data_IF_765516015591
#
_entry.id   IF_765516015591
#
_cell.length_a   1.000
_cell.length_b   1.000
_cell.length_c   1.000
_cell.angle_alpha   90.00
_cell.angle_beta   90.00
_cell.angle_gamma   90.00
#
_symmetry.space_group_name_H-M   'P 1'
#
loop_
_entity.id
_entity.type
_entity.pdbx_description
1 polymer ?
#
# COMPACT_ATOMS: atom_id res chain seq x y z
N UNK A 1 -22.30 -8.22 18.79
CA UNK A 1 -22.72 -6.94 17.87
C UNK A 1 -22.42 -5.92 18.59
N UNK A 2 -22.07 -5.54 19.91
CA UNK A 2 -21.58 -4.12 20.27
C UNK A 2 -20.53 -3.80 19.99
N UNK A 3 -19.78 -4.93 19.77
CA UNK A 3 -17.85 -5.19 20.02
C UNK A 3 -17.09 -4.62 18.66
N UNK A 4 -17.91 -5.07 17.26
CA UNK A 4 -17.57 -4.26 15.80
C UNK A 4 -17.58 -2.99 15.94
N UNK A 5 -18.65 -2.41 16.24
CA UNK A 5 -19.02 -0.76 16.43
C UNK A 5 -17.71 -0.23 17.44
N UNK A 6 -17.41 -0.69 18.06
CA UNK A 6 -16.22 0.10 19.10
C UNK A 6 -14.74 -0.46 18.75
N UNK A 7 -14.81 -1.33 18.01
CA UNK A 7 -13.51 -1.66 17.34
C UNK A 7 -13.81 -0.52 16.12
N UNK A 8 -14.56 -0.51 15.03
CA UNK A 8 -15.02 0.45 14.70
C UNK A 8 -14.32 1.66 14.47
N UNK A 9 -15.15 2.15 15.95
CA UNK A 9 -14.99 3.55 16.36
C UNK A 9 -13.90 4.04 17.06
N UNK A 10 -12.74 2.67 17.08
CA UNK A 10 -11.47 2.80 17.73
C UNK A 10 -10.15 3.19 16.13
N UNK A 11 -10.81 2.03 15.15
CA UNK A 11 -10.29 2.46 13.85
C UNK A 11 -10.21 4.01 13.09
N UNK A 12 -11.44 4.68 13.88
CA UNK A 12 -11.17 5.95 13.26
C UNK A 12 -11.27 7.03 13.95
N UNK A 13 -10.12 6.60 15.04
CA UNK A 13 -9.42 7.56 16.08
C UNK A 13 -8.11 7.84 15.08
N UNK A 14 -7.84 8.84 14.59
CA UNK A 14 -6.54 9.10 13.52
C UNK A 14 -5.53 9.33 14.61
N UNK A 15 -5.30 9.17 15.79
CA UNK A 15 -3.87 8.74 16.71
C UNK A 15 -4.07 7.63 16.74
N UNK A 16 -4.79 6.72 16.84
CA UNK A 16 -4.58 5.21 16.98
C UNK A 16 -3.13 4.52 16.79
N UNK A 17 -2.30 4.44 17.65
CA UNK A 17 -1.44 3.55 16.93
C UNK A 17 -1.36 2.30 17.69
N UNK A 18 -1.08 1.36 16.66
CA UNK A 18 -1.25 -0.41 16.98
C UNK A 18 -0.07 -0.98 17.28
N UNK A 19 -0.07 -1.46 17.93
CA UNK A 19 1.60 -2.00 18.57
C UNK A 19 1.28 -3.25 18.37
N UNK A 20 2.01 -4.19 17.45
CA UNK A 20 1.98 -5.56 17.17
C UNK A 20 3.26 -6.10 18.21
N UNK A 21 3.05 -6.88 18.82
CA UNK A 21 3.54 -7.95 19.13
C UNK A 21 4.30 -9.46 18.67
N UNK A 22 5.09 -9.92 18.10
CA UNK A 22 5.21 -11.04 18.12
C UNK A 22 4.99 -12.02 19.31
N UNK A 23 3.87 -12.90 19.28
CA UNK A 23 4.38 -13.91 20.68
C UNK A 23 5.40 -15.04 19.59
N UNK A 24 6.77 -15.09 20.38
CA UNK A 24 7.46 -15.94 20.79
C UNK A 24 6.99 -17.30 20.77
N UNK A 25 6.07 -17.88 20.08
CA UNK A 25 5.59 -19.97 19.88
C UNK A 25 6.53 -20.39 19.17
N UNK A 26 7.97 -20.10 19.77
CA UNK A 26 9.14 -21.02 19.00
C UNK A 26 9.09 -22.28 17.97
N UNK A 27 8.15 -22.71 17.20
CA UNK A 27 7.41 -23.62 16.08
C UNK A 27 6.75 -23.30 15.53
N UNK A 28 6.40 -22.16 14.56
CA UNK A 28 5.34 -21.87 13.49
C UNK A 28 6.24 -21.59 12.61
N UNK A 29 7.05 -21.78 11.46
CA UNK A 29 7.45 -21.13 10.86
C UNK A 29 6.15 -20.75 8.94
N UNK A 30 5.50 -21.61 9.55
CA UNK A 30 4.57 -21.42 8.28
C UNK A 30 2.73 -20.63 8.41
N UNK A 31 2.61 -19.99 9.81
CA UNK A 31 1.07 -19.64 9.54
C UNK A 31 1.47 -17.82 9.74
N UNK A 32 0.94 -17.54 9.04
CA UNK A 32 0.19 -15.99 8.49
C UNK A 32 -0.75 -15.35 9.46
N UNK A 33 -1.07 -16.31 9.92
CA UNK A 33 -2.54 -16.53 10.57
C UNK A 33 -2.64 -15.98 12.29
N UNK A 34 -1.80 -16.26 12.77
CA UNK A 34 -1.68 -16.31 14.48
C UNK A 34 -1.10 -14.77 15.21
N UNK A 35 -1.58 -13.62 14.52
CA UNK A 35 -1.21 -12.35 14.59
C UNK A 35 -2.14 -11.85 15.33
N UNK A 36 -2.05 -11.98 16.74
CA UNK A 36 -3.15 -10.99 17.65
C UNK A 36 -2.63 -9.65 18.07
N UNK A 37 -3.33 -8.36 17.64
CA UNK A 37 -3.02 -6.93 17.89
C UNK A 37 -2.73 -7.14 19.80
N UNK A 38 -1.40 -7.01 19.95
CA UNK A 38 -1.71 -6.99 21.66
C UNK A 38 -1.48 -5.66 22.31
N UNK A 39 -1.67 -4.56 21.43
CA UNK A 39 -1.73 -3.43 22.05
C UNK A 39 -1.97 -1.85 21.19
N UNK A 40 -3.27 -1.54 21.77
CA UNK A 40 -3.54 -0.04 20.84
C UNK A 40 -3.04 1.06 22.50
N UNK A 41 -2.02 1.77 21.62
CA UNK A 41 -1.95 3.18 21.85
C UNK A 41 -2.61 4.49 21.81
N UNK A 42 -3.44 5.12 22.70
CA UNK A 42 -4.77 6.34 22.13
C UNK A 42 -3.88 7.35 23.02
N UNK A 43 -3.51 8.82 22.87
CA UNK A 43 -2.88 9.77 23.83
C UNK A 43 -2.06 9.14 24.78
N UNK A 44 -0.77 7.89 23.71
CA UNK A 44 0.33 8.17 25.01
C UNK A 44 0.58 6.91 25.84
N UNK A 45 -1.48 6.41 26.24
CA UNK A 45 -1.16 5.48 26.98
C UNK A 45 -1.52 3.92 26.33
N UNK A 46 -0.50 3.70 26.56
CA UNK A 46 -0.13 1.91 26.43
C UNK A 46 -1.60 0.88 26.96
N UNK A 47 -2.71 0.86 26.36
CA UNK A 47 -3.74 0.20 26.56
C UNK A 47 -3.47 -1.53 26.20
N UNK A 48 -2.67 -2.13 27.15
CA UNK A 48 -2.91 -3.74 26.73
C UNK A 48 -4.67 -4.12 26.65
N UNK A 49 -5.20 -4.38 25.91
CA UNK A 49 -6.67 -4.52 26.17
C UNK A 49 -6.82 -6.07 25.65
N UNK A 50 -6.93 -7.26 26.17
CA UNK A 50 -7.09 -8.54 25.68
C UNK A 50 -8.10 -8.52 24.80
N UNK A 51 -7.80 -8.39 23.49
CA UNK A 51 -8.80 -8.98 22.09
C UNK A 51 -10.17 -10.17 23.45
N UNK A 52 -11.25 -9.80 23.47
CA UNK A 52 -12.09 -10.54 23.92
C UNK A 52 -12.32 -11.90 23.60
N UNK A 53 -12.34 -12.98 24.14
CA UNK A 53 -12.11 -14.49 23.26
C UNK A 53 -13.76 -14.17 22.08
N UNK A 54 -14.41 -13.44 22.37
CA UNK A 54 -15.99 -13.79 21.68
C UNK A 54 -16.07 -12.89 20.08
N UNK A 55 -15.01 -12.37 19.44
CA UNK A 55 -14.83 -12.47 18.02
C UNK A 55 -14.05 -13.19 17.53
N UNK A 56 -14.37 -14.41 16.27
CA UNK A 56 -13.55 -14.93 15.96
C UNK A 56 -12.67 -13.97 15.16
N UNK A 57 -11.40 -14.34 14.89
CA UNK A 57 -9.87 -13.98 14.44
C UNK A 57 -10.39 -13.47 12.96
N UNK A 58 -11.14 -13.68 12.27
CA UNK A 58 -11.33 -13.49 10.51
C UNK A 58 -11.72 -12.27 10.87
N UNK A 59 -13.19 -12.23 11.55
CA UNK A 59 -14.28 -10.56 11.61
C UNK A 59 -13.33 -9.42 12.49
N UNK A 60 -12.53 -9.57 13.08
CA UNK A 60 -11.52 -8.80 13.83
C UNK A 60 -10.26 -8.30 12.46
N UNK A 61 -9.79 -9.21 11.78
CA UNK A 61 -9.01 -9.60 10.68
C UNK A 61 -9.58 -8.39 9.70
N UNK A 62 -10.90 -8.99 9.33
CA UNK A 62 -11.35 -8.24 8.02
C UNK A 62 -12.05 -6.74 8.61
N UNK A 63 -12.11 -6.81 9.77
CA UNK A 63 -12.61 -5.36 10.40
C UNK A 63 -11.34 -4.28 10.32
N UNK A 64 -10.42 -4.66 10.09
CA UNK A 64 -8.96 -3.71 10.20
C UNK A 64 -8.75 -3.23 9.01
N UNK A 65 -8.64 -4.80 8.18
CA UNK A 65 -8.27 -3.76 6.53
C UNK A 65 -9.69 -3.78 5.39
N UNK A 66 -10.33 -2.71 6.02
CA UNK A 66 -11.04 -2.19 5.16
C UNK A 66 -10.01 -1.28 3.94
N UNK A 67 -10.75 -1.32 2.90
CA UNK A 67 -9.48 -0.07 1.73
C UNK A 67 -9.22 0.82 1.75
N UNK A 68 -10.49 1.49 2.65
CA UNK A 68 -10.13 2.74 3.20
C UNK A 68 -8.79 3.35 4.55
N UNK A 69 -8.16 2.06 5.05
CA UNK A 69 -7.37 1.92 6.38
C UNK A 69 -5.79 1.64 5.61
N UNK A 70 -5.04 2.84 5.76
CA UNK A 70 -3.87 2.84 5.70
C UNK A 70 -3.02 2.04 6.77
N UNK A 71 -1.63 1.36 6.39
CA UNK A 71 -0.54 1.50 7.66
C UNK A 71 0.62 1.98 7.44
N UNK A 72 0.83 3.03 7.87
CA UNK A 72 1.85 3.85 8.24
C UNK A 72 2.95 3.26 9.08
N UNK A 73 4.25 3.14 8.43
CA UNK A 73 5.57 2.62 9.21
C UNK A 73 6.06 3.81 9.84
N UNK A 74 6.12 3.58 11.32
CA UNK A 74 6.80 4.64 12.30
C UNK A 74 8.04 5.23 12.00
N UNK A 75 9.15 3.85 11.82
CA UNK A 75 10.53 3.96 10.83
C UNK A 75 10.89 4.37 9.68
N UNK A 76 10.22 3.96 8.81
CA UNK A 76 10.83 4.48 7.26
C UNK A 76 9.34 5.56 6.88
N UNK A 77 8.14 5.40 7.14
CA UNK A 77 7.25 6.67 6.83
C UNK A 77 6.97 5.67 5.46
N UNK A 78 6.88 4.64 5.22
CA UNK A 78 6.40 3.53 4.06
C UNK A 78 4.48 3.71 4.41
N UNK A 79 3.91 3.84 3.99
CA UNK A 79 2.73 3.89 3.36
C UNK A 79 2.01 2.19 3.18
N UNK A 80 1.56 1.12 3.65
CA UNK A 80 1.15 -0.06 3.07
C UNK A 80 -0.35 -0.25 3.08
N UNK A 81 -0.87 0.19 2.25
CA UNK A 81 -2.52 -0.36 1.28
C UNK A 81 -3.16 -1.75 2.22
N UNK A 82 -2.99 -2.41 2.99
CA UNK A 82 -3.43 -3.57 3.56
C UNK A 82 -2.60 -4.19 5.17
N UNK A 83 -3.19 -4.76 5.61
CA UNK A 83 -2.37 -5.32 7.22
C UNK A 83 -1.40 -6.32 6.51
N UNK A 84 -1.83 -6.84 5.59
CA UNK A 84 -0.45 -8.08 4.61
C UNK A 84 0.30 -7.29 4.90
N UNK A 85 0.43 -6.12 3.57
CA UNK A 85 1.30 -5.71 3.01
C UNK A 85 2.41 -4.86 4.37
N UNK A 86 1.72 -4.53 5.32
CA UNK A 86 2.46 -3.58 6.97
C UNK A 86 3.35 -4.90 7.51
N UNK A 87 2.26 -6.11 7.36
CA UNK A 87 3.20 -7.02 8.42
C UNK A 87 4.57 -7.48 7.51
N UNK A 88 4.64 -7.84 5.92
CA UNK A 88 5.28 -7.96 5.45
C UNK A 88 6.49 -7.39 5.41
N UNK A 89 6.34 -5.87 5.05
CA UNK A 89 6.88 -4.29 5.37
C UNK A 89 8.03 -4.78 6.78
N UNK A 90 7.33 -4.44 7.90
CA UNK A 90 8.23 -4.73 9.38
C UNK A 90 8.62 -5.72 8.83
N UNK A 91 8.38 -6.64 8.91
CA UNK A 91 9.48 -7.94 8.49
C UNK A 91 10.71 -8.08 7.58
N UNK A 92 10.60 -7.85 6.59
CA UNK A 92 11.53 -7.31 5.98
C UNK A 92 12.26 -6.19 6.50
N UNK A 93 11.67 -4.86 6.61
CA UNK A 93 12.75 -4.01 7.71
C UNK A 93 13.74 -4.20 8.59
N UNK A 94 13.02 -5.37 9.42
CA UNK A 94 13.51 -5.90 10.80
C UNK A 94 14.96 -6.75 10.18
N UNK A 95 15.02 -7.28 8.99
CA UNK A 95 15.88 -8.33 8.78
C UNK A 95 16.79 -7.48 8.07
N UNK A 96 16.81 -6.27 7.23
CA UNK A 96 17.62 -5.50 6.61
C UNK A 96 18.37 -4.73 7.85
N UNK A 97 17.75 -4.25 8.78
CA UNK A 97 18.36 -3.15 9.85
C UNK A 97 18.67 -3.80 10.88
N UNK A 98 19.97 -4.77 11.16
CA UNK A 98 20.40 -5.31 12.21
C UNK A 98 21.26 -4.37 13.37
N UNK A 99 21.02 -2.99 13.76
CA UNK A 99 21.48 -2.19 14.32
C UNK A 99 20.21 -1.82 15.18
N UNK A 100 18.81 -2.22 14.74
CA UNK A 100 17.70 -1.84 15.63
C UNK A 100 17.11 -3.38 16.24
N UNK A 101 17.73 -4.50 15.80
CA UNK A 101 18.24 -5.85 16.58
C UNK A 101 18.56 -6.09 17.88
N UNK A 102 19.70 -5.14 17.71
CA UNK A 102 20.96 -4.64 18.84
C UNK A 102 20.50 -3.80 19.82
N UNK A 103 19.70 -2.53 19.50
CA UNK A 103 19.69 -1.40 20.03
C UNK A 103 18.11 -1.86 20.73
N UNK A 104 17.39 -2.29 20.48
CA UNK A 104 15.89 -2.64 20.72
C UNK A 104 15.51 -4.06 21.36
N UNK A 105 16.24 -4.80 21.19
CA UNK A 105 16.64 -5.99 21.64
C UNK A 105 15.60 -6.83 20.96
N UNK A 106 14.91 -8.04 20.88
CA UNK A 106 14.06 -9.22 20.08
C UNK A 106 12.27 -8.38 20.21
N UNK A 107 12.37 -7.02 20.94
CA UNK A 107 11.05 -6.41 20.81
C UNK A 107 11.26 -5.26 19.93
N UNK A 108 11.75 -5.33 18.55
CA UNK A 108 11.33 -4.18 17.74
C UNK A 108 9.17 -4.06 17.62
N UNK A 109 9.27 -2.67 18.17
CA UNK A 109 8.24 -2.32 18.33
C UNK A 109 7.80 -1.43 17.06
N UNK A 110 7.98 -2.03 15.63
CA UNK A 110 6.98 -1.18 14.62
C UNK A 110 5.94 -0.96 15.04
N UNK A 111 5.89 0.45 15.27
CA UNK A 111 4.42 1.00 15.39
C UNK A 111 4.07 1.15 14.32
N UNK A 112 2.40 0.22 13.78
CA UNK A 112 2.00 1.05 12.48
C UNK A 112 1.15 2.11 13.03
N UNK A 113 0.83 2.97 12.45
CA UNK A 113 -0.26 3.97 12.45
C UNK A 113 -1.24 3.87 11.51
N UNK A 114 -2.51 3.60 11.99
CA UNK A 114 -3.27 3.70 11.17
C UNK A 114 -3.86 5.15 10.51
N UNK A 115 -3.78 5.52 9.18
CA UNK A 115 -4.06 6.61 8.59
C UNK A 115 -5.50 6.60 7.45
N UNK A 116 -6.34 7.35 7.73
CA UNK A 116 -7.09 7.21 6.55
C UNK A 116 -6.55 7.63 5.69
N UNK A 117 -6.66 7.09 4.34
CA UNK A 117 -6.98 7.68 2.89
C UNK A 117 -7.94 8.73 2.69
N UNK A 118 -7.31 9.93 2.19
CA UNK A 118 -7.94 10.70 1.36
C UNK A 118 -8.81 10.75 0.73
N UNK A 119 -7.81 9.53 -0.48
CA UNK A 119 -8.09 9.11 -1.98
C UNK A 119 -9.32 8.10 -2.06
N UNK A 120 -9.09 7.02 -1.08
CA UNK A 120 -9.79 5.61 -1.11
C UNK A 120 -11.20 6.21 -1.42
N UNK A 121 -11.80 6.76 -0.73
CA UNK A 121 -13.04 7.41 -0.81
C UNK A 121 -13.52 7.69 -2.10
N UNK A 122 -12.76 8.30 -2.68
CA UNK A 122 -12.97 9.17 -3.88
C UNK A 122 -13.19 7.52 -4.85
N UNK A 123 -12.15 6.82 -4.72
CA UNK A 123 -11.71 5.25 -5.42
C UNK A 123 -12.89 4.30 -5.19
N UNK A 124 -13.36 4.03 -4.55
CA UNK A 124 -14.62 3.18 -3.69
C UNK A 124 -15.66 4.46 -4.44
N UNK A 125 -16.23 5.43 -4.40
CA UNK A 125 -17.37 5.92 -4.98
C UNK A 125 -17.03 6.16 -6.15
N UNK A 126 -16.21 6.06 -6.70
CA UNK A 126 -16.05 5.79 -8.66
C UNK A 126 -16.62 4.37 -8.83
N UNK A 127 -16.19 3.44 -8.13
CA UNK A 127 -16.06 2.18 -8.39
C UNK A 127 -17.17 1.24 -7.92
N UNK A 128 -18.57 2.34 -7.70
CA UNK A 128 -19.62 2.37 -6.23
C UNK A 128 -19.71 0.80 -5.16
N UNK A 129 -18.96 1.54 -4.59
CA UNK A 129 -18.18 0.62 -3.27
C UNK A 129 -18.52 1.22 -1.91
N UNK A 130 -18.97 0.73 -1.09
CA UNK A 130 -19.40 1.11 0.45
C UNK A 130 -18.14 0.87 1.41
N UNK A 131 -17.25 2.62 1.36
CA UNK A 131 -16.13 2.49 1.81
C UNK A 131 -16.11 2.07 3.50
N UNK A 132 -17.69 2.01 4.33
CA UNK A 132 -17.63 0.95 5.84
C UNK A 132 -17.58 -0.60 5.80
N UNK A 133 -17.48 -0.82 4.29
CA UNK A 133 -17.58 -2.69 4.31
C UNK A 133 -16.57 -3.02 3.71
N UNK A 134 -16.29 -2.04 2.34
CA UNK A 134 -15.25 -2.60 1.26
C UNK A 134 -14.13 -2.62 2.27
N UNK A 135 -13.40 -3.86 1.64
CA UNK A 135 -11.65 -4.76 1.92
C UNK A 135 -10.88 -4.13 0.83
N UNK A 136 -9.69 -4.50 1.24
CA UNK A 136 -8.85 -4.15 0.71
C UNK A 136 -8.54 -5.11 -0.54
N UNK A 137 -8.79 -6.46 0.17
CA UNK A 137 -9.11 -7.46 -0.84
C UNK A 137 -9.74 -7.48 -2.11
N UNK A 138 -11.63 -7.16 -1.96
CA UNK A 138 -12.18 -7.00 -2.78
C UNK A 138 -11.94 -5.85 -3.89
N UNK A 139 -11.20 -4.53 -3.65
CA UNK A 139 -10.87 -3.74 -3.98
C UNK A 139 -9.42 -4.51 -5.17
N UNK A 140 -8.89 -5.02 -4.91
CA UNK A 140 -8.04 -5.97 -5.45
C UNK A 140 -8.52 -6.77 -6.94
N UNK A 141 -9.88 -7.33 -5.98
CA UNK A 141 -10.38 -8.53 -7.05
C UNK A 141 -11.10 -7.50 -8.05
N UNK A 142 -11.38 -6.87 -7.70
CA UNK A 142 -12.45 -6.05 -8.78
C UNK A 142 -11.48 -5.92 -10.19
N UNK A 143 -10.18 -5.70 -9.93
CA UNK A 143 -8.93 -5.40 -11.04
C UNK A 143 -9.14 -3.88 -11.67
N UNK A 144 -10.04 -2.91 -11.36
CA UNK A 144 -10.35 -1.72 -11.72
C UNK A 144 -9.07 -0.86 -12.05
N UNK A 145 -9.34 -0.21 -13.19
CA UNK A 145 -8.07 0.87 -13.14
C UNK A 145 -8.44 2.28 -13.29
N UNK A 146 -7.93 3.53 -12.86
CA UNK A 146 -8.30 4.22 -12.17
C UNK A 146 -7.12 5.88 -12.95
N UNK A 147 -7.88 6.63 -13.22
CA UNK A 147 -7.13 7.96 -13.92
C UNK A 147 -6.88 9.10 -13.46
N UNK A 148 -5.82 10.07 -12.79
CA UNK A 148 -5.76 11.02 -11.92
C UNK A 148 -6.40 11.95 -13.06
N UNK A 149 -7.03 12.43 -12.44
CA UNK A 149 -7.32 13.98 -12.56
C UNK A 149 -6.45 15.22 -12.80
N UNK A 150 -5.99 15.14 -11.60
CA UNK A 150 -4.65 15.97 -11.38
C UNK A 150 -3.50 15.98 -12.69
N UNK A 151 -3.02 14.59 -12.66
CA UNK A 151 -1.72 14.53 -13.82
C UNK A 151 -2.44 14.79 -15.34
N UNK A 152 -3.87 14.96 -15.73
CA UNK A 152 -4.29 15.38 -16.62
C UNK A 152 -4.38 16.32 -16.77
N UNK A 153 -4.27 17.24 -15.86
CA UNK A 153 -4.48 18.54 -16.11
C UNK A 153 -3.26 19.83 -16.01
N UNK A 154 -1.71 19.01 -15.68
CA UNK A 154 -0.42 19.46 -16.07
C UNK A 154 -0.12 19.49 -16.90
N UNK A 155 -1.06 18.88 -18.09
CA UNK A 155 0.46 18.77 -19.44
C UNK A 155 1.19 17.73 -19.11
N UNK A 156 1.21 16.52 -18.04
CA UNK A 156 2.44 15.52 -17.67
C UNK A 156 1.57 14.07 -18.47
N UNK A 157 2.56 13.45 -18.21
CA UNK A 157 1.81 11.93 -18.76
C UNK A 157 0.84 12.05 -17.84
N UNK A 158 -0.36 11.12 -18.36
CA UNK A 158 -1.44 10.99 -17.76
C UNK A 158 -1.50 9.58 -16.74
N UNK A 159 -1.34 9.83 -15.53
CA UNK A 159 -1.41 8.48 -14.38
C UNK A 159 -2.29 7.77 -14.60
N UNK A 160 -2.51 6.40 -15.18
CA UNK A 160 -3.66 5.11 -15.07
C UNK A 160 -3.08 4.76 -14.01
N UNK A 161 -3.60 3.49 -13.13
CA UNK A 161 -3.89 2.58 -12.31
C UNK A 161 -4.43 1.44 -11.82
N UNK A 162 -3.77 0.68 -10.72
CA UNK A 162 -4.66 0.11 -9.85
C UNK A 162 -5.33 0.94 -8.81
N UNK A 163 -6.48 0.46 -8.35
CA UNK A 163 -6.39 1.31 -7.05
C UNK A 163 -5.15 1.26 -5.78
N UNK A 164 -4.29 -0.01 -5.95
CA UNK A 164 -3.16 0.50 -4.76
C UNK A 164 -2.26 1.73 -5.78
N UNK A 165 -1.80 1.27 -6.61
CA UNK A 165 -1.20 2.54 -8.35
C UNK A 165 -1.56 3.74 -7.96
N UNK A 166 -2.64 3.61 -7.49
CA UNK A 166 -3.31 5.18 -7.35
C UNK A 166 -3.15 5.94 -5.66
N UNK A 167 -3.17 4.88 -4.68
CA UNK A 167 -2.95 4.88 -3.37
C UNK A 167 -1.37 5.56 -3.53
N UNK A 168 -0.48 4.69 -4.06
CA UNK A 168 0.77 4.88 -4.08
C UNK A 168 1.11 6.65 -4.82
N UNK A 169 0.85 6.53 -5.63
CA UNK A 169 0.89 8.01 -6.92
C UNK A 169 0.55 9.09 -6.31
N UNK A 170 -0.66 8.80 -5.90
CA UNK A 170 -1.07 10.08 -4.97
C UNK A 170 -0.34 10.53 -3.84
N UNK A 171 0.56 9.79 -3.08
CA UNK A 171 1.62 10.00 -1.69
C UNK A 171 2.57 10.60 -2.42
N UNK A 172 3.26 9.62 -3.61
CA UNK A 172 4.41 9.90 -3.98
C UNK A 172 4.08 11.66 -5.08
N UNK A 173 2.76 11.67 -5.65
CA UNK A 173 3.15 13.30 -6.67
C UNK A 173 2.26 14.33 -6.30
N UNK A 174 1.38 13.98 -5.27
CA UNK A 174 0.45 14.73 -4.51
C UNK A 174 0.16 15.09 -3.37
N UNK A 175 0.71 14.47 -2.71
CA UNK A 175 1.01 14.11 -1.18
C UNK A 175 1.03 15.71 -0.57
N UNK A 176 2.58 16.11 -1.51
CA UNK A 176 3.25 17.56 -1.27
C UNK A 176 2.09 19.12 -1.15
N UNK A 177 1.14 18.22 -2.33
CA UNK A 177 0.41 19.48 -2.54
C UNK A 177 -0.76 19.87 -1.84
N UNK A 178 -1.04 18.44 -1.29
CA UNK A 178 -1.87 18.91 -0.33
C UNK A 178 -2.15 19.23 1.53
N UNK A 179 -0.83 19.32 1.74
CA UNK A 179 -0.59 19.75 3.34
C UNK A 179 -0.94 21.21 3.24
N UNK A 180 -0.62 22.07 1.94
CA UNK A 180 -1.02 23.74 1.92
C UNK A 180 -2.27 24.31 1.58
N UNK A 181 -3.14 22.52 1.05
CA UNK A 181 -4.85 22.86 0.42
C UNK A 181 -5.49 21.97 1.37
N UNK A 182 -5.67 21.58 2.40
CA UNK A 182 -7.04 21.63 3.17
C UNK A 182 -8.26 21.74 2.44
N UNK A 183 -8.33 23.01 1.58
CA UNK A 183 -9.19 22.75 0.57
C UNK A 183 -9.66 21.57 0.45
N UNK A 184 -10.84 20.77 0.33
CA UNK A 184 -11.49 19.60 0.09
C UNK A 184 -11.60 19.83 -1.66
N UNK A 185 -10.91 19.31 -2.49
CA UNK A 185 -11.04 19.61 -3.79
C UNK A 185 -12.59 19.81 -4.50
N UNK A 186 -12.88 21.22 -5.24
CA UNK A 186 -14.07 21.54 -5.03
C UNK A 186 -15.08 20.65 -5.87
N UNK A 187 -16.37 20.41 -5.17
CA UNK A 187 -17.03 19.12 -6.23
C UNK A 187 -16.94 18.97 -7.84
N UNK A 188 -16.72 20.14 -8.17
CA UNK A 188 -16.32 19.47 -9.87
C UNK A 188 -15.03 18.89 -10.10
N UNK A 189 -13.63 18.86 -9.51
CA UNK A 189 -12.60 18.35 -9.50
C UNK A 189 -12.70 17.06 -8.90
N UNK A 190 -13.02 16.10 -9.70
CA UNK A 190 -12.74 14.39 -9.33
C UNK A 190 -11.50 14.35 -9.36
N UNK A 191 -10.79 13.82 -8.18
CA UNK A 191 -9.45 13.43 -8.14
C UNK A 191 -8.74 11.98 -8.92
N UNK A 192 -10.05 11.16 -9.26
CA UNK A 192 -9.57 9.84 -10.06
C UNK A 192 -11.30 9.63 -10.41
N UNK A 193 -11.08 9.15 -11.84
CA UNK A 193 -11.70 8.23 -12.65
C UNK A 193 -11.73 6.95 -12.98
N UNK A 194 -12.59 6.59 -12.45
CA UNK A 194 -12.56 4.82 -13.23
C UNK A 194 -12.88 4.92 -14.67
N UNK A 195 -11.69 4.02 -14.98
CA UNK A 195 -12.15 3.86 -16.60
C UNK A 195 -12.88 2.37 -16.49
N UNK A 196 -13.44 2.20 -18.08
CA UNK A 196 -14.29 1.52 -18.55
C UNK A 196 -13.61 0.37 -19.22
N UNK A 197 -14.17 -0.73 -19.39
CA UNK A 197 -13.48 -1.80 -19.80
C UNK A 197 -13.01 -1.38 -21.43
N UNK A 198 -13.57 -1.22 -21.96
CA UNK A 198 -13.27 -0.73 -23.45
C UNK A 198 -12.69 0.35 -23.77
N UNK A 199 -12.56 1.28 -22.57
CA UNK A 199 -11.89 2.47 -22.67
C UNK A 199 -10.19 2.18 -22.28
N UNK A 200 -9.81 1.43 -21.09
CA UNK A 200 -8.79 0.23 -21.18
C UNK A 200 -8.28 -0.10 -22.32
N UNK A 201 -8.98 -1.10 -22.89
CA UNK A 201 -9.02 -1.91 -23.98
C UNK A 201 -7.97 -1.31 -24.99
N UNK A 202 -8.99 -0.23 -25.69
CA UNK A 202 -8.44 1.19 -26.56
C UNK A 202 -7.30 1.53 -26.20
N UNK A 203 -7.02 1.99 -24.95
CA UNK A 203 -5.69 2.67 -24.60
C UNK A 203 -4.67 1.30 -24.54
N UNK A 204 -5.14 0.12 -24.07
CA UNK A 204 -3.77 -0.69 -24.21
C UNK A 204 -3.63 -0.73 -25.72
N UNK A 205 -4.26 -1.08 -26.52
CA UNK A 205 -4.01 -1.34 -28.28
C UNK A 205 -3.55 0.20 -28.40
N UNK A 206 -3.77 1.30 -27.65
CA UNK A 206 -2.99 2.58 -28.32
C UNK A 206 -0.99 2.39 -27.56
N UNK A 207 -1.16 1.84 -26.71
CA UNK A 207 0.16 1.49 -26.30
C UNK A 207 1.05 0.32 -26.20
N UNK A 208 0.32 -0.48 -27.36
CA UNK A 208 1.27 -1.09 -28.01
C UNK A 208 1.75 -0.51 -29.25
N UNK A 209 1.18 0.50 -30.21
CA UNK A 209 1.26 1.32 -30.65
C UNK A 209 2.04 2.61 -30.63
N UNK A 210 1.99 2.53 -29.36
CA UNK A 210 2.87 4.17 -29.07
C UNK A 210 3.89 3.74 -27.96
N UNK A 211 3.83 2.75 -27.27
CA UNK A 211 4.88 2.86 -26.26
C UNK A 211 4.57 3.05 -24.61
N UNK A 212 3.23 3.66 -24.38
CA UNK A 212 3.54 4.90 -23.26
C UNK A 212 2.84 4.65 -22.34
N UNK A 213 1.78 3.42 -22.01
CA UNK A 213 1.10 3.17 -20.87
C UNK A 213 1.25 1.93 -20.38
N UNK A 214 2.15 1.05 -21.06
CA UNK A 214 3.18 -0.58 -20.25
C UNK A 214 3.95 0.00 -19.23
N UNK A 215 4.31 1.22 -19.23
CA UNK A 215 4.61 1.92 -17.65
C UNK A 215 4.19 1.46 -16.50
N UNK A 216 2.61 0.84 -16.18
CA UNK A 216 1.85 0.59 -15.02
C UNK A 216 1.32 -0.94 -14.19
N UNK A 217 2.03 -1.94 -15.61
CA UNK A 217 1.62 -3.04 -15.05
C UNK A 217 3.10 -3.15 -14.37
N UNK A 218 3.15 -4.64 -13.45
CA UNK A 218 4.53 -5.29 -13.05
C UNK A 218 4.96 -6.12 -14.07
N UNK A 219 5.58 -5.57 -15.92
CA UNK A 219 6.17 -5.72 -16.93
C UNK A 219 7.66 -5.29 -16.16
N UNK A 220 8.60 -4.50 -15.86
CA UNK A 220 9.68 -4.67 -15.85
C UNK A 220 10.76 -5.56 -14.86
N UNK A 221 11.51 -6.19 -15.20
CA UNK A 221 12.68 -7.08 -14.70
C UNK A 221 13.95 -6.56 -14.49
N UNK A 222 14.93 -6.73 -13.46
CA UNK A 222 15.83 -6.23 -13.86
C UNK A 222 17.14 -7.43 -14.18
N UNK A 223 17.48 -6.80 -15.61
CA UNK A 223 18.29 -8.07 -16.32
C UNK A 223 19.57 -8.24 -15.65
N UNK A 224 20.10 -6.96 -14.11
CA UNK A 224 21.36 -7.72 -13.55
C UNK A 224 20.86 -8.67 -12.44
N UNK A 225 20.09 -8.99 -11.87
CA UNK A 225 19.92 -9.60 -11.15
C UNK A 225 19.57 -11.41 -12.00
N UNK A 226 19.07 -11.08 -12.71
CA UNK A 226 18.61 -12.54 -13.87
C UNK A 226 19.78 -13.22 -14.47
N UNK A 227 20.90 -12.05 -14.71
CA UNK A 227 22.27 -13.11 -14.62
C UNK A 227 22.86 -13.66 -13.59
N UNK A 228 22.58 -13.22 -12.26
CA UNK A 228 22.47 -13.86 -10.73
C UNK A 228 21.32 -15.01 -10.42
N UNK A 229 20.91 -15.74 -11.49
CA UNK A 229 19.69 -16.15 -11.36
C UNK A 229 18.72 -15.84 -10.01
N UNK A 230 18.44 -14.70 -9.89
CA UNK A 230 17.17 -14.09 -8.90
C UNK A 230 16.45 -13.26 -9.64
N UNK A 231 14.87 -13.21 -9.40
CA UNK A 231 14.13 -12.78 -10.01
C UNK A 231 13.76 -11.31 -9.30
N UNK A 232 13.98 -10.55 -10.01
CA UNK A 232 13.48 -8.81 -9.21
C UNK A 232 12.21 -8.39 -10.28
N UNK A 233 11.03 -8.22 -10.38
CA UNK A 233 10.37 -7.51 -11.29
C UNK A 233 9.31 -6.87 -10.43
N UNK A 234 8.89 -5.61 -11.26
CA UNK A 234 7.84 -4.47 -10.29
C UNK A 234 7.89 -3.71 -11.64
N UNK A 235 7.39 -2.31 -10.98
CA UNK A 235 6.79 -0.78 -12.00
C UNK A 235 8.29 -1.14 -12.03
N UNK A 236 8.43 0.14 -13.69
CA UNK A 236 9.72 0.84 -14.19
C UNK A 236 10.58 1.76 -12.82
N UNK A 237 9.69 1.94 -12.29
CA UNK A 237 10.30 3.03 -10.66
C UNK A 237 10.70 2.25 -9.84
N UNK A 238 9.96 1.17 -9.42
CA UNK A 238 10.89 0.18 -8.88
C UNK A 238 12.28 -0.23 -8.77
N UNK A 239 12.07 -0.40 -10.25
CA UNK A 239 13.30 -1.29 -10.59
C UNK A 239 14.68 -0.43 -11.14
N UNK A 240 14.52 0.78 -11.54
CA UNK A 240 15.20 2.01 -11.49
C UNK A 240 15.44 2.03 -9.77
N UNK A 241 14.62 2.27 -8.81
CA UNK A 241 15.46 2.44 -7.66
C UNK A 241 16.45 1.21 -6.94
N UNK A 242 15.73 -0.02 -7.30
CA UNK A 242 16.38 -1.00 -7.40
C UNK A 242 17.99 -0.98 -8.01
N UNK A 243 18.20 -0.21 -9.30
CA UNK A 243 19.18 -0.68 -10.10
C UNK A 243 19.99 0.50 -9.22
N UNK A 244 19.58 1.71 -8.61
CA UNK A 244 20.18 2.21 -8.13
C UNK A 244 20.98 2.29 -6.68
N UNK A 245 20.30 1.50 -5.94
CA UNK A 245 20.58 0.83 -4.31
C UNK A 245 21.10 -0.49 -4.24
N UNK A 246 21.09 -1.38 -5.63
CA UNK A 246 21.40 -2.84 -5.47
C UNK A 246 22.60 -2.69 -6.44
N UNK A 247 22.50 -2.27 -7.07
CA UNK A 247 23.43 -2.11 -8.89
C UNK A 247 24.35 -1.25 -8.79
N UNK A 248 24.02 -0.30 -7.64
CA UNK A 248 24.79 1.79 -7.98
C UNK A 248 24.85 2.29 -9.31
N UNK A 249 23.71 1.85 -10.25
CA UNK A 249 23.81 2.08 -11.18
C UNK A 249 23.21 3.28 -11.44
N UNK A 250 24.29 4.30 -11.79
CA UNK A 250 24.59 6.00 -11.77
C UNK A 250 24.21 6.32 -13.11
N UNK A 251 23.74 5.63 -14.42
CA UNK A 251 23.47 5.88 -15.56
C UNK A 251 22.50 4.70 -16.13
N UNK A 252 21.21 4.38 -15.65
CA UNK A 252 20.35 2.98 -16.01
C UNK A 252 20.11 3.34 -17.44
N UNK A 253 20.34 2.09 -18.47
CA UNK A 253 20.09 2.47 -19.74
C UNK A 253 19.31 0.77 -20.10
N UNK A 254 18.18 1.13 -20.59
CA UNK A 254 17.19 0.29 -21.48
C UNK A 254 17.27 -0.19 -22.94
N UNK A 255 17.55 -1.41 -23.45
CA UNK A 255 17.41 -2.53 -22.41
C UNK A 255 17.95 -3.06 -21.42
N UNK A 256 19.50 -2.90 -21.21
CA UNK A 256 20.97 -3.04 -20.59
C UNK A 256 20.67 -3.40 -19.23
N UNK A 257 20.32 -2.89 -18.59
CA UNK A 257 20.33 -2.60 -17.28
C UNK A 257 18.76 -3.55 -16.68
N UNK A 258 17.77 -3.29 -17.66
CA UNK A 258 16.27 -3.86 -17.02
C UNK A 258 15.32 -3.86 -18.66
N UNK A 259 14.57 -4.17 -18.75
CA UNK A 259 13.99 -4.43 -19.65
C UNK A 259 12.45 -4.92 -19.33
N UNK A 260 11.64 -4.73 -20.39
CA UNK A 260 9.75 -5.32 -20.44
C UNK A 260 9.94 -6.37 -20.57
N UNK A 261 8.65 -7.44 -20.00
CA UNK A 261 8.86 -8.85 -19.80
C UNK A 261 7.08 -8.95 -20.09
N UNK A 262 6.50 -7.86 -20.65
CA UNK A 262 5.14 -8.35 -21.10
C UNK A 262 4.61 -9.31 -21.99
N UNK A 263 3.77 -10.54 -21.08
CA UNK A 263 3.21 -11.77 -22.02
C UNK A 263 2.15 -11.76 -21.46
#
# INVERSE_FOLDING_TARGET
MRSSKMLRAMLLDPYATFVWRESFAQNMVDHVDNFTPVALITNGTIGIQPVSPSVPLEEARNSMDLATTLFLCSNCLLVSPSVRAGVAHMRGYCDTHPVLQGVLGPRVFCAMRMVYSLTTPFLLREAKLDPSTTTSDEMDSLGHFFECGLCRGQGRDRFIGTWRDSLTHQERYHFTQHRNFFRPPSTTNKPYRLLGKEELQYRRSLSSAFGHLEDISFGWACKRCEQDGVEVKGMRAFIEDHLELVHSATNINVPGDYCYIGE
#
